data_IF_733689981005
#
_entry.id   IF_733689981005
#
_cell.length_a   1.000
_cell.length_b   1.000
_cell.length_c   1.000
_cell.angle_alpha   90.00
_cell.angle_beta   90.00
_cell.angle_gamma   90.00
#
_symmetry.space_group_name_H-M   'P 1'
#
loop_
_entity.id
_entity.type
_entity.pdbx_description
1 polymer ?
#
# COMPACT_ATOMS: atom_id res chain seq x y z
N UNK A 1 -17.76 34.49 -81.67
CA UNK A 1 -18.37 34.34 -80.46
C UNK A 1 -18.73 33.35 -80.27
N UNK A 2 -18.90 32.39 -80.01
CA UNK A 2 -19.38 31.08 -80.83
C UNK A 2 -19.22 29.60 -79.18
N UNK A 3 -19.91 29.65 -78.29
CA UNK A 3 -19.57 28.36 -76.96
C UNK A 3 -20.36 27.23 -77.66
N UNK A 4 -19.40 26.35 -77.64
CA UNK A 4 -19.79 25.02 -78.34
C UNK A 4 -20.14 24.02 -76.27
N UNK A 5 -21.13 22.88 -76.43
CA UNK A 5 -20.86 22.14 -75.54
C UNK A 5 -19.97 21.10 -75.61
N UNK A 6 -19.69 21.68 -74.31
CA UNK A 6 -18.34 20.00 -74.22
C UNK A 6 -18.62 18.70 -73.08
N UNK A 7 -18.94 17.50 -74.00
CA UNK A 7 -18.48 16.30 -73.70
C UNK A 7 -18.79 15.79 -72.28
N UNK A 8 -19.22 14.72 -72.02
CA UNK A 8 -19.46 14.00 -71.08
C UNK A 8 -18.27 12.78 -70.92
N UNK A 9 -17.06 12.51 -70.24
CA UNK A 9 -16.52 11.15 -70.28
C UNK A 9 -17.02 9.88 -68.90
N UNK A 10 -17.83 9.02 -69.18
CA UNK A 10 -17.11 7.84 -69.58
C UNK A 10 -16.84 7.35 -68.27
N UNK A 11 -17.77 5.98 -67.38
CA UNK A 11 -17.42 5.00 -66.93
C UNK A 11 -16.00 4.73 -66.89
N UNK A 12 -15.27 5.01 -65.75
CA UNK A 12 -13.83 4.09 -65.63
C UNK A 12 -14.06 2.77 -64.56
N UNK A 13 -14.31 1.97 -64.76
CA UNK A 13 -14.24 0.51 -63.72
C UNK A 13 -12.83 0.50 -63.46
N UNK A 14 -12.62 0.66 -61.93
CA UNK A 14 -11.59 0.29 -61.48
C UNK A 14 -11.67 -0.80 -59.89
N UNK A 15 -11.38 -2.11 -61.06
CA UNK A 15 -10.70 -3.43 -60.22
C UNK A 15 -10.28 -2.88 -58.95
N UNK A 16 -10.75 -3.30 -57.43
CA UNK A 16 -9.50 -3.15 -56.37
C UNK A 16 -9.09 -5.19 -56.26
N UNK A 17 -7.81 -5.09 -57.01
CA UNK A 17 -7.01 -6.36 -56.67
C UNK A 17 -7.37 -6.35 -55.76
N UNK A 18 -7.26 -8.23 -55.32
CA UNK A 18 -6.87 -8.97 -53.77
C UNK A 18 -5.60 -8.81 -53.70
N UNK A 19 -5.01 -8.10 -52.37
CA UNK A 19 -3.65 -8.80 -52.36
C UNK A 19 -4.15 -9.73 -50.84
N UNK A 20 -3.50 -10.88 -50.84
CA UNK A 20 -3.82 -11.95 -50.19
C UNK A 20 -2.17 -11.60 -49.27
N UNK A 21 -2.67 -11.92 -47.88
CA UNK A 21 -1.44 -12.31 -46.73
C UNK A 21 -2.06 -12.79 -45.40
N UNK A 22 -2.47 -13.28 -45.74
CA UNK A 22 -1.80 -15.11 -44.44
C UNK A 22 -2.35 -14.64 -42.93
N UNK A 23 -2.89 -16.13 -41.95
CA UNK A 23 -3.89 -15.84 -41.03
C UNK A 23 -3.79 -15.49 -39.64
N UNK A 24 -4.63 -15.15 -39.52
CA UNK A 24 -4.69 -15.09 -37.92
C UNK A 24 -4.36 -15.99 -36.92
N UNK A 25 -3.24 -15.69 -36.13
CA UNK A 25 -2.74 -16.13 -35.22
C UNK A 25 -3.09 -16.12 -33.61
N UNK A 26 -4.03 -17.12 -33.71
CA UNK A 26 -5.18 -17.33 -32.01
C UNK A 26 -4.44 -17.59 -31.25
N UNK A 27 -3.95 -16.27 -30.63
CA UNK A 27 -3.00 -16.01 -29.00
C UNK A 27 -4.54 -16.19 -28.38
N UNK A 28 -4.34 -17.28 -27.57
CA UNK A 28 -5.37 -17.62 -26.70
C UNK A 28 -5.42 -16.46 -25.60
N UNK A 29 -7.01 -16.58 -24.89
CA UNK A 29 -7.38 -15.18 -23.88
C UNK A 29 -6.20 -15.53 -22.42
N UNK A 30 -5.87 -14.38 -21.96
CA UNK A 30 -5.14 -14.48 -20.81
C UNK A 30 -6.23 -15.31 -19.51
N UNK A 31 -5.97 -16.04 -18.95
CA UNK A 31 -6.74 -16.93 -18.00
C UNK A 31 -6.26 -16.56 -17.03
N UNK A 32 -8.21 -16.43 -16.62
CA UNK A 32 -8.68 -15.79 -15.34
C UNK A 32 -7.88 -16.49 -14.31
N UNK A 33 -6.95 -15.94 -13.89
CA UNK A 33 -5.77 -16.27 -12.99
C UNK A 33 -6.92 -15.86 -11.39
N UNK A 34 -7.24 -16.71 -10.95
CA UNK A 34 -7.48 -16.94 -9.46
C UNK A 34 -6.54 -16.33 -8.49
N UNK A 35 -7.30 -15.10 -7.91
CA UNK A 35 -7.05 -14.78 -6.75
C UNK A 35 -6.57 -15.34 -5.57
N UNK A 36 -5.22 -16.20 -5.43
CA UNK A 36 -4.49 -16.67 -4.04
C UNK A 36 -4.23 -15.59 -3.57
N UNK A 37 -4.79 -15.82 -2.58
CA UNK A 37 -4.55 -14.79 -1.30
C UNK A 37 -3.68 -15.83 -0.47
N UNK A 38 -2.14 -15.56 -0.82
CA UNK A 38 -1.81 -16.14 0.51
C UNK A 38 -1.64 -15.82 1.82
N UNK A 39 -2.49 -16.24 2.75
CA UNK A 39 -2.19 -15.82 4.47
C UNK A 39 -0.68 -16.09 4.67
N UNK A 40 0.25 -15.59 4.73
CA UNK A 40 1.11 -15.89 5.92
C UNK A 40 0.75 -15.73 7.26
N UNK A 41 0.31 -16.75 7.88
CA UNK A 41 -0.05 -17.35 9.34
C UNK A 41 1.39 -17.56 9.90
N UNK A 42 2.31 -16.17 10.29
CA UNK A 42 3.27 -16.79 10.99
C UNK A 42 2.90 -16.66 12.52
N UNK A 43 3.40 -18.21 13.10
CA UNK A 43 3.10 -18.73 14.72
C UNK A 43 3.60 -17.55 15.69
N UNK A 44 2.75 -17.58 16.66
CA UNK A 44 3.04 -16.96 18.15
C UNK A 44 4.83 -17.24 18.25
N UNK A 45 5.94 -16.84 17.91
CA UNK A 45 7.33 -17.31 19.07
C UNK A 45 6.91 -16.75 20.36
N UNK A 46 6.41 -17.92 21.77
CA UNK A 46 6.71 -18.04 23.05
C UNK A 46 7.77 -17.49 23.44
N UNK A 47 7.88 -15.93 23.83
CA UNK A 47 8.98 -15.52 24.04
C UNK A 47 8.91 -16.00 25.80
N UNK A 48 9.35 -17.00 26.00
CA UNK A 48 9.83 -17.57 27.47
C UNK A 48 11.02 -16.12 27.87
N UNK A 49 10.01 -14.88 29.05
CA UNK A 49 11.01 -14.22 29.70
C UNK A 49 12.32 -14.63 30.90
N UNK A 50 13.39 -14.81 30.12
CA UNK A 50 14.35 -14.99 30.65
C UNK A 50 14.62 -13.75 31.64
N UNK A 51 14.94 -13.63 33.08
CA UNK A 51 15.48 -12.52 33.79
C UNK A 51 16.86 -11.71 33.47
N UNK A 52 16.66 -10.90 33.24
CA UNK A 52 17.82 -10.03 32.48
C UNK A 52 17.80 -9.00 32.45
N UNK A 53 17.29 -7.80 32.78
CA UNK A 53 17.34 -6.65 32.67
C UNK A 53 18.32 -5.76 32.63
N UNK A 54 19.33 -6.52 33.83
CA UNK A 54 20.31 -5.76 34.01
C UNK A 54 21.44 -6.05 32.76
N UNK A 55 21.38 -6.91 31.85
CA UNK A 55 22.29 -6.75 30.48
C UNK A 55 21.52 -6.43 29.40
N UNK A 56 20.45 -5.40 29.55
CA UNK A 56 19.93 -4.46 28.60
C UNK A 56 20.63 -2.94 28.44
N UNK A 57 21.01 -2.64 29.73
CA UNK A 57 21.58 -1.62 30.36
C UNK A 57 23.11 -1.53 29.73
N UNK A 58 23.65 -2.20 29.89
CA UNK A 58 25.63 -3.06 29.41
C UNK A 58 25.37 -2.78 28.26
N UNK A 59 24.95 -3.16 27.65
CA UNK A 59 24.84 -2.89 26.03
C UNK A 59 24.42 -1.79 25.32
N UNK A 60 22.85 -1.24 25.84
CA UNK A 60 22.58 -0.28 25.01
C UNK A 60 23.96 1.15 25.72
N UNK A 61 24.36 1.10 26.54
CA UNK A 61 25.64 2.41 26.92
C UNK A 61 26.53 2.28 26.02
N UNK A 62 27.10 1.09 25.28
CA UNK A 62 28.31 0.96 24.55
C UNK A 62 28.00 1.36 23.29
N UNK A 63 26.85 1.96 22.89
CA UNK A 63 26.56 3.10 21.69
C UNK A 63 26.77 4.31 21.75
N UNK A 64 27.49 5.00 20.89
CA UNK A 64 27.61 6.44 20.85
C UNK A 64 26.37 6.86 20.67
N UNK A 65 25.48 7.05 21.39
CA UNK A 65 23.98 8.52 21.47
C UNK A 65 24.07 8.59 23.01
N UNK A 66 24.77 9.64 23.14
CA UNK A 66 24.97 10.69 24.45
C UNK A 66 24.13 10.16 25.63
N UNK A 67 24.65 10.93 26.90
CA UNK A 67 25.41 11.76 27.53
C UNK A 67 26.42 10.96 28.20
N UNK A 68 27.61 10.91 28.19
CA UNK A 68 28.47 9.24 29.18
C UNK A 68 28.74 9.62 30.31
N UNK A 69 28.54 10.42 31.02
CA UNK A 69 29.66 11.46 32.06
C UNK A 69 28.33 11.16 33.57
N UNK A 70 27.24 10.58 33.34
CA UNK A 70 26.93 10.40 34.57
C UNK A 70 26.16 9.30 35.15
N UNK A 71 25.63 8.45 33.67
CA UNK A 71 25.43 6.82 34.42
C UNK A 71 26.41 5.55 34.47
N UNK A 72 27.42 6.06 33.38
CA UNK A 72 28.61 4.92 33.46
C UNK A 72 29.16 5.67 35.27
N UNK A 73 29.41 6.71 35.53
CA UNK A 73 30.03 6.71 36.75
C UNK A 73 28.91 6.75 37.77
N UNK A 74 27.94 6.41 37.84
CA UNK A 74 26.87 5.68 38.79
C UNK A 74 26.96 4.03 39.12
N UNK A 75 27.33 3.29 37.51
CA UNK A 75 27.13 2.38 37.68
C UNK A 75 28.22 1.68 38.33
N UNK A 76 29.45 2.22 38.15
CA UNK A 76 30.99 2.22 38.53
C UNK A 76 31.07 2.24 40.22
N UNK A 77 30.16 3.35 40.65
CA UNK A 77 29.74 3.73 42.16
C UNK A 77 29.70 2.54 42.42
N UNK A 78 28.03 1.93 42.22
CA UNK A 78 27.71 0.98 42.63
C UNK A 78 28.32 0.02 42.69
N UNK A 79 29.02 -0.89 41.93
CA UNK A 79 29.75 -1.58 41.87
C UNK A 79 31.17 -1.77 42.62
N UNK A 80 31.70 -0.32 42.73
CA UNK A 80 32.68 -0.48 43.58
C UNK A 80 31.84 0.00 45.10
N UNK A 81 31.03 0.17 45.60
CA UNK A 81 30.38 0.01 46.65
C UNK A 81 29.62 -1.01 47.34
N UNK A 82 28.70 -2.04 46.29
CA UNK A 82 28.81 -3.14 46.57
C UNK A 82 30.02 -4.27 47.04
N UNK A 83 31.17 -4.19 45.94
CA UNK A 83 32.41 -4.56 46.75
C UNK A 83 32.71 -4.38 48.04
N UNK A 84 32.84 -3.06 48.23
CA UNK A 84 33.43 -2.26 50.09
C UNK A 84 32.54 -3.14 50.75
N UNK A 85 30.71 -3.01 50.68
CA UNK A 85 30.23 -3.26 51.07
C UNK A 85 30.25 -5.05 51.34
N UNK A 86 30.99 -5.82 50.86
CA UNK A 86 31.41 -7.05 50.66
C UNK A 86 32.06 -7.16 51.46
N UNK A 87 33.22 -6.52 51.61
CA UNK A 87 34.04 -6.15 52.26
C UNK A 87 33.87 -5.93 53.98
N UNK A 88 32.88 -5.36 54.41
CA UNK A 88 32.19 -4.68 55.37
C UNK A 88 31.87 -6.17 56.02
N UNK A 89 31.20 -6.56 55.45
CA UNK A 89 30.15 -7.85 55.76
C UNK A 89 31.43 -9.06 56.25
N UNK A 90 32.51 -9.15 55.05
CA UNK A 90 33.46 -10.32 54.89
C UNK A 90 34.31 -9.68 56.83
N UNK A 91 34.82 -9.01 57.17
CA UNK A 91 35.09 -8.25 58.11
C UNK A 91 34.79 -8.92 59.32
N UNK A 92 33.81 -9.17 59.56
CA UNK A 92 33.35 -10.23 61.35
C UNK A 92 33.64 -11.58 61.12
N UNK A 93 34.96 -12.17 60.67
CA UNK A 93 34.93 -13.47 60.99
C UNK A 93 36.76 -13.03 61.72
N UNK A 94 36.86 -13.44 62.76
CA UNK A 94 38.01 -13.48 63.62
C UNK A 94 39.80 -13.52 63.32
N UNK A 95 40.68 -12.73 63.89
CA UNK A 95 40.79 -13.04 65.78
C UNK A 95 42.00 -11.89 65.63
N UNK A 96 42.53 -11.55 66.68
CA UNK A 96 42.91 -11.87 68.31
C UNK A 96 43.30 -10.35 68.67
N UNK A 97 42.95 -10.46 70.22
CA UNK A 97 43.32 -10.86 71.26
C UNK A 97 42.02 -10.67 72.63
N UNK A 98 42.17 -11.89 73.23
CA UNK A 98 41.71 -11.82 75.01
C UNK A 98 40.79 -10.83 75.19
N UNK A 99 39.80 -10.83 74.73
CA UNK A 99 38.25 -9.87 75.70
C UNK A 99 37.17 -10.79 74.95
N UNK A 100 36.65 -11.19 76.28
CA UNK A 100 34.95 -11.66 75.74
C UNK A 100 34.40 -11.79 74.49
N UNK A 101 33.59 -12.38 73.96
CA UNK A 101 32.96 -11.84 73.21
C UNK A 101 31.55 -11.34 73.18
N UNK A 102 32.02 -9.80 72.74
CA UNK A 102 30.64 -8.75 72.96
C UNK A 102 29.59 -9.03 71.86
N UNK A 103 28.36 -10.17 72.41
CA UNK A 103 27.46 -10.32 71.55
C UNK A 103 27.16 -9.07 70.36
N UNK A 104 27.62 -9.18 69.32
CA UNK A 104 27.21 -8.31 67.99
C UNK A 104 25.58 -8.00 68.50
N UNK A 105 25.29 -7.05 68.30
CA UNK A 105 23.37 -6.93 68.07
C UNK A 105 23.11 -7.33 66.99
N UNK A 106 21.82 -8.28 67.41
CA UNK A 106 21.15 -8.87 65.95
C UNK A 106 20.35 -8.11 65.07
N UNK A 107 20.30 -6.75 65.67
CA UNK A 107 19.40 -5.71 64.47
C UNK A 107 21.02 -5.56 63.46
N UNK A 108 22.17 -5.27 63.89
CA UNK A 108 23.24 -5.04 63.20
C UNK A 108 23.26 -5.82 61.98
N UNK A 109 23.30 -7.19 62.41
CA UNK A 109 23.68 -8.35 61.35
C UNK A 109 22.05 -8.53 60.88
N UNK A 110 21.42 -7.86 60.80
CA UNK A 110 19.94 -8.40 59.65
C UNK A 110 20.12 -6.94 58.99
N UNK A 111 20.76 -5.65 59.52
CA UNK A 111 20.74 -4.32 58.26
C UNK A 111 22.17 -4.75 57.92
N UNK A 112 22.87 -5.08 57.76
CA UNK A 112 24.21 -5.84 56.67
C UNK A 112 23.50 -6.99 56.02
N UNK A 113 22.79 -7.64 56.42
CA UNK A 113 22.09 -8.51 55.02
C UNK A 113 20.98 -7.95 54.29
N UNK A 114 20.23 -7.17 54.86
CA UNK A 114 19.58 -6.65 53.86
C UNK A 114 19.97 -5.72 53.23
N UNK A 115 21.33 -4.70 53.60
CA UNK A 115 21.84 -3.93 52.90
C UNK A 115 22.70 -4.91 51.48
N UNK A 116 23.27 -6.07 51.74
CA UNK A 116 23.36 -7.24 51.06
C UNK A 116 22.86 -7.63 49.69
N UNK A 117 21.30 -7.65 50.37
CA UNK A 117 20.45 -8.23 49.53
C UNK A 117 19.89 -7.74 48.78
N UNK A 118 20.05 -6.35 48.73
CA UNK A 118 19.51 -5.10 47.86
C UNK A 118 20.88 -4.89 46.87
N UNK A 119 21.64 -4.73 47.04
CA UNK A 119 23.11 -4.36 46.54
C UNK A 119 23.05 -5.76 45.32
N UNK A 120 22.59 -6.69 46.04
CA UNK A 120 23.11 -8.45 45.13
C UNK A 120 22.13 -8.29 44.11
N UNK A 121 21.04 -7.85 44.01
CA UNK A 121 19.60 -7.66 43.35
C UNK A 121 19.85 -6.12 42.25
N UNK A 122 20.98 -5.13 42.41
CA UNK A 122 21.17 -4.30 41.37
C UNK A 122 20.72 -2.61 41.69
N UNK A 123 20.84 -1.95 40.99
CA UNK A 123 20.67 -0.42 41.16
C UNK A 123 18.89 -0.25 40.64
N UNK A 124 18.93 -0.93 39.80
CA UNK A 124 17.25 -0.96 39.26
C UNK A 124 15.75 -1.45 40.16
N UNK A 125 16.92 -2.16 41.30
CA UNK A 125 16.01 -2.77 42.72
C UNK A 125 15.96 -1.63 43.18
N UNK A 126 17.04 -0.51 43.39
CA UNK A 126 17.02 0.78 44.24
C UNK A 126 16.15 1.92 43.91
N UNK A 127 15.76 1.79 42.53
CA UNK A 127 14.70 2.83 42.02
C UNK A 127 13.12 2.68 42.94
N UNK A 128 12.67 1.46 43.43
CA UNK A 128 11.47 0.62 43.97
C UNK A 128 11.70 1.90 45.51
N UNK A 129 10.51 2.57 45.86
CA UNK A 129 10.55 3.30 46.95
C UNK A 129 10.23 2.38 48.32
N UNK A 130 9.74 0.99 48.18
CA UNK A 130 10.03 0.26 49.69
C UNK A 130 11.69 -0.50 49.69
N UNK A 131 12.30 -0.48 48.51
CA UNK A 131 13.87 -1.33 48.50
C UNK A 131 14.93 -0.14 48.93
N UNK A 132 14.17 1.36 48.95
CA UNK A 132 15.73 2.29 49.16
C UNK A 132 14.80 2.59 50.72
N UNK A 133 13.79 2.33 51.41
CA UNK A 133 13.21 2.63 52.67
C UNK A 133 14.20 1.72 53.41
N UNK A 134 14.04 0.34 53.05
CA UNK A 134 14.79 -0.31 53.24
C UNK A 134 16.16 -0.33 53.60
N UNK A 135 16.60 0.12 52.65
CA UNK A 135 17.86 0.81 52.74
C UNK A 135 18.48 1.79 53.71
N UNK A 136 17.55 3.07 53.23
CA UNK A 136 17.65 3.90 54.44
C UNK A 136 17.67 3.06 55.89
N UNK A 137 16.37 2.36 56.19
CA UNK A 137 16.41 1.88 57.61
C UNK A 137 17.90 1.00 58.14
N UNK A 138 18.24 0.50 57.07
CA UNK A 138 19.46 -0.67 57.63
C UNK A 138 20.32 0.09 57.44
N UNK A 139 21.01 1.11 56.75
CA UNK A 139 21.66 2.37 56.37
C UNK A 139 22.35 2.70 57.69
N UNK A 140 20.98 3.57 58.42
CA UNK A 140 20.62 4.26 59.75
C UNK A 140 21.43 3.77 60.42
N UNK A 141 21.09 2.09 60.91
CA UNK A 141 21.24 1.04 62.03
C UNK A 141 22.72 1.50 61.82
N UNK A 142 23.20 1.02 60.99
CA UNK A 142 24.53 0.62 60.90
C UNK A 142 25.70 2.11 61.21
N UNK A 143 25.39 3.29 60.53
CA UNK A 143 25.91 4.32 60.66
C UNK A 143 25.84 4.77 62.09
N UNK A 144 25.21 4.46 62.69
CA UNK A 144 24.60 4.75 64.52
C UNK A 144 25.52 3.70 65.05
N UNK A 145 25.53 2.32 65.11
CA UNK A 145 26.45 1.41 65.56
C UNK A 145 27.74 1.42 65.89
N UNK A 146 28.84 2.06 65.39
CA UNK A 146 29.99 2.47 65.52
C UNK A 146 30.66 1.04 65.04
N UNK A 147 30.31 0.12 63.81
CA UNK A 147 30.65 -1.48 63.45
C UNK A 147 31.32 -1.31 62.34
N UNK A 148 32.08 0.61 61.77
CA UNK A 148 32.75 0.73 60.59
C UNK A 148 33.89 -0.03 60.67
N UNK A 149 34.77 -1.13 59.84
CA UNK A 149 36.40 -1.20 60.10
C UNK A 149 37.23 -0.45 59.75
N UNK A 150 36.80 0.99 59.30
CA UNK A 150 37.48 2.23 58.82
C UNK A 150 36.13 3.41 58.46
N UNK A 151 36.89 4.29 58.49
CA UNK A 151 36.31 5.95 58.28
C UNK A 151 35.74 5.98 56.61
N UNK A 152 36.21 5.44 56.06
CA UNK A 152 36.49 6.03 54.26
C UNK A 152 34.90 4.72 54.17
N UNK A 153 34.91 3.74 54.00
CA UNK A 153 33.51 3.24 53.91
C UNK A 153 32.40 3.57 54.74
N UNK A 154 32.47 4.12 55.88
CA UNK A 154 31.30 4.94 56.70
C UNK A 154 31.00 6.08 56.08
N UNK A 155 31.73 6.99 55.45
CA UNK A 155 31.62 7.95 54.75
C UNK A 155 31.20 7.49 53.35
N UNK A 156 31.75 6.70 52.44
CA UNK A 156 31.20 6.22 51.11
C UNK A 156 29.60 5.56 51.37
N UNK A 157 29.06 4.94 52.64
CA UNK A 157 27.74 4.55 52.93
C UNK A 157 26.61 5.59 53.30
N UNK A 158 27.58 7.16 54.14
CA UNK A 158 26.57 7.82 54.30
C UNK A 158 26.53 8.50 52.86
N UNK A 159 27.58 9.18 52.29
CA UNK A 159 27.26 9.85 50.59
C UNK A 159 26.38 8.81 50.14
N UNK A 160 26.42 7.39 49.33
CA UNK A 160 25.94 7.23 48.64
C UNK A 160 24.07 6.93 48.98
N UNK A 161 23.54 7.25 50.53
CA UNK A 161 23.04 6.56 51.05
C UNK A 161 22.12 8.38 51.05
N UNK A 162 22.89 9.54 50.92
CA UNK A 162 22.40 11.12 50.69
C UNK A 162 22.30 10.85 49.45
N UNK A 163 22.85 10.80 48.60
CA UNK A 163 22.74 10.67 46.97
C UNK A 163 21.18 9.91 46.35
N UNK A 164 21.20 8.46 47.15
CA UNK A 164 20.46 7.65 46.19
C UNK A 164 18.89 7.99 45.60
N UNK A 165 18.36 8.81 46.40
CA UNK A 165 17.07 9.21 46.30
C UNK A 165 16.98 9.61 44.81
N UNK A 166 17.88 11.22 44.72
CA UNK A 166 18.41 11.81 43.42
C UNK A 166 18.88 11.09 41.98
N UNK A 167 19.58 9.93 42.39
CA UNK A 167 20.58 8.87 41.38
C UNK A 167 19.16 7.96 40.50
N UNK A 168 18.53 7.22 42.03
CA UNK A 168 17.36 6.75 41.55
C UNK A 168 16.75 7.41 40.80
N UNK A 169 16.05 8.47 40.81
CA UNK A 169 15.18 10.18 40.35
C UNK A 169 16.06 10.03 38.73
N UNK A 170 17.36 10.42 39.01
CA UNK A 170 18.06 10.34 37.44
C UNK A 170 18.22 9.65 36.85
N UNK A 171 18.26 8.30 37.10
CA UNK A 171 17.80 7.10 36.51
C UNK A 171 16.81 6.47 35.42
N UNK A 172 15.67 6.64 36.48
CA UNK A 172 14.02 6.23 35.51
C UNK A 172 14.10 7.60 34.84
N UNK A 173 14.27 8.72 34.80
CA UNK A 173 14.37 9.54 34.34
C UNK A 173 15.50 9.36 32.46
N UNK A 174 16.17 8.88 33.22
CA UNK A 174 17.01 8.63 31.46
C UNK A 174 16.47 7.61 30.92
N UNK A 175 15.77 6.08 31.76
CA UNK A 175 15.22 5.06 31.23
C UNK A 175 13.70 5.60 30.08
N UNK A 176 13.35 6.77 31.20
CA UNK A 176 12.36 7.17 29.86
C UNK A 176 12.77 7.67 28.76
N UNK A 177 13.55 8.23 28.25
CA UNK A 177 14.49 9.22 27.52
C UNK A 177 14.44 7.53 26.54
N UNK A 178 15.40 7.11 26.92
CA UNK A 178 15.86 6.12 26.11
C UNK A 178 14.40 5.37 24.95
N UNK A 179 13.70 4.95 26.07
CA UNK A 179 12.75 3.79 25.48
C UNK A 179 11.97 4.58 24.65
N UNK A 180 11.57 6.64 25.06
CA UNK A 180 10.97 7.23 23.83
C UNK A 180 11.96 7.87 22.87
N UNK A 181 13.46 7.85 22.56
CA UNK A 181 14.06 7.37 21.69
C UNK A 181 14.37 6.19 20.82
N UNK A 182 14.04 5.04 21.10
CA UNK A 182 13.60 3.90 20.65
C UNK A 182 12.23 4.25 20.08
N UNK A 183 11.53 4.41 20.24
CA UNK A 183 10.30 4.28 19.38
C UNK A 183 10.23 5.39 18.65
N UNK A 184 10.71 6.65 18.43
CA UNK A 184 10.76 7.88 18.03
C UNK A 184 12.09 6.89 16.82
N UNK A 185 12.97 6.52 16.85
CA UNK A 185 13.62 5.58 16.22
C UNK A 185 12.92 4.76 15.32
N UNK A 186 12.38 3.86 15.63
CA UNK A 186 11.48 2.93 14.83
C UNK A 186 10.26 3.63 14.38
N UNK A 187 9.85 4.89 14.73
CA UNK A 187 8.75 5.42 13.54
C UNK A 187 9.32 6.26 12.23
N UNK A 188 10.31 6.50 12.76
CA UNK A 188 11.44 7.07 11.90
C UNK A 188 11.35 6.48 10.42
N UNK A 189 12.17 5.00 11.19
CA UNK A 189 12.19 3.86 10.09
C UNK A 189 11.00 3.48 8.95
N UNK A 190 9.86 3.58 9.88
CA UNK A 190 8.36 3.59 9.20
C UNK A 190 8.17 4.80 8.20
N UNK A 191 8.37 5.53 8.68
CA UNK A 191 8.12 6.72 7.78
C UNK A 191 9.37 7.11 6.35
N UNK A 192 10.13 6.59 6.37
CA UNK A 192 11.08 6.45 5.49
C UNK A 192 11.04 5.48 4.59
N UNK A 193 10.97 4.12 4.98
CA UNK A 193 9.84 3.23 3.94
C UNK A 193 9.07 3.45 3.49
N UNK A 194 7.41 4.22 4.17
CA UNK A 194 6.32 4.84 3.52
C UNK A 194 7.02 5.81 2.24
N UNK A 195 8.07 7.16 2.71
CA UNK A 195 8.07 7.80 1.77
C UNK A 195 8.48 7.68 0.59
N UNK A 196 9.46 6.31 0.56
CA UNK A 196 10.22 6.06 -0.89
C UNK A 196 8.70 5.28 -1.73
N UNK A 197 7.63 4.54 -1.14
CA UNK A 197 6.55 4.26 -1.68
C UNK A 197 5.67 5.06 -2.47
N UNK A 198 5.86 6.14 -1.40
CA UNK A 198 4.63 7.79 -2.10
C UNK A 198 4.58 8.02 -4.18
N UNK A 199 5.89 8.18 -4.34
CA UNK A 199 6.27 8.35 -5.62
C UNK A 199 5.62 7.25 -6.83
N UNK A 200 6.25 6.27 -6.24
CA UNK A 200 5.52 5.20 -7.19
C UNK A 200 4.24 5.34 -7.39
N UNK A 201 2.92 4.98 -6.33
CA UNK A 201 1.80 5.16 -5.97
C UNK A 201 0.94 6.69 -7.21
N UNK A 202 2.12 7.63 -6.53
CA UNK A 202 1.93 9.01 -7.45
C UNK A 202 2.21 8.86 -9.33
N UNK A 203 3.37 8.06 -9.30
CA UNK A 203 3.66 7.71 -10.73
C UNK A 203 2.14 6.76 -11.29
N UNK A 204 1.63 5.46 -11.07
CA UNK A 204 1.06 4.58 -11.16
C UNK A 204 -0.19 5.72 -11.58
N UNK A 205 -1.01 6.40 -10.42
CA UNK A 205 -2.06 6.74 -10.20
C UNK A 205 -1.58 8.07 -11.45
N UNK A 206 -0.84 8.95 -12.40
CA UNK A 206 -0.81 9.84 -13.57
C UNK A 206 -0.75 8.96 -14.70
N UNK A 207 -0.40 7.62 -14.44
CA UNK A 207 -0.64 6.98 -15.37
C UNK A 207 -1.53 6.31 -16.09
N UNK A 208 -2.76 6.35 -15.00
CA UNK A 208 -4.13 4.97 -14.80
C UNK A 208 -4.90 7.01 -15.39
N UNK A 209 -4.32 7.70 -15.02
CA UNK A 209 -5.93 8.98 -15.48
C UNK A 209 -5.36 9.34 -16.89
N UNK A 210 -3.82 9.64 -17.30
CA UNK A 210 -3.84 9.48 -18.64
C UNK A 210 -4.41 8.59 -19.87
N UNK A 211 -4.63 6.92 -19.49
CA UNK A 211 -5.46 5.93 -19.56
C UNK A 211 -6.65 5.85 -19.81
N UNK A 212 -7.04 6.87 -18.42
CA UNK A 212 -8.69 7.14 -18.64
C UNK A 212 -8.92 8.14 -19.55
N UNK A 213 -8.04 9.14 -20.15
CA UNK A 213 -8.29 10.03 -20.36
C UNK A 213 -8.26 10.08 -21.99
N UNK A 214 -7.47 8.84 -22.18
CA UNK A 214 -7.41 8.21 -23.84
C UNK A 214 -8.48 7.53 -24.32
N UNK A 215 -9.13 6.66 -23.59
CA UNK A 215 -10.22 6.22 -23.40
C UNK A 215 -11.67 6.50 -23.47
N UNK A 216 -11.76 8.22 -23.12
CA UNK A 216 -12.45 8.96 -23.14
C UNK A 216 -13.13 9.64 -24.16
N UNK A 217 -11.58 9.79 -24.62
CA UNK A 217 -11.49 10.17 -26.32
C UNK A 217 -11.89 9.06 -27.07
N UNK A 218 -11.25 8.17 -27.51
CA UNK A 218 -11.63 7.38 -28.23
C UNK A 218 -13.19 6.98 -28.03
N UNK A 219 -13.88 6.61 -26.78
CA UNK A 219 -15.12 6.57 -26.76
C UNK A 219 -16.04 7.39 -27.22
N UNK A 220 -15.62 9.04 -26.72
CA UNK A 220 -16.22 10.54 -27.67
C UNK A 220 -16.46 10.21 -29.33
N UNK A 221 -15.30 9.84 -29.70
CA UNK A 221 -15.10 9.44 -31.17
C UNK A 221 -15.58 8.64 -31.84
N UNK A 222 -16.33 7.18 -30.96
CA UNK A 222 -16.72 5.80 -31.47
C UNK A 222 -18.37 6.67 -31.68
N UNK A 223 -18.82 7.05 -30.42
CA UNK A 223 -19.94 8.05 -30.24
C UNK A 223 -20.63 8.80 -31.48
N UNK A 224 -19.61 9.69 -31.87
CA UNK A 224 -19.88 10.75 -33.03
C UNK A 224 -19.88 9.77 -34.07
N UNK A 225 -18.99 8.67 -34.64
CA UNK A 225 -19.11 8.05 -35.73
C UNK A 225 -20.83 6.92 -35.30
N UNK A 226 -20.92 6.91 -34.33
CA UNK A 226 -22.50 6.05 -34.28
C UNK A 226 -23.66 7.03 -34.67
N UNK A 227 -23.45 8.14 -34.46
CA UNK A 227 -24.34 9.09 -34.84
C UNK A 227 -24.06 9.64 -36.34
N UNK A 228 -23.23 9.48 -37.16
CA UNK A 228 -23.44 9.82 -38.16
C UNK A 228 -23.85 8.69 -39.00
N UNK A 229 -23.53 7.19 -38.43
CA UNK A 229 -23.90 6.20 -39.09
C UNK A 229 -25.54 5.75 -38.97
N UNK A 230 -26.23 6.26 -37.79
CA UNK A 230 -27.49 6.55 -37.25
C UNK A 230 -27.93 7.64 -38.93
N UNK A 231 -27.89 8.76 -39.13
CA UNK A 231 -27.99 9.32 -39.97
C UNK A 231 -28.01 9.15 -41.22
N UNK A 232 -27.22 8.53 -41.90
CA UNK A 232 -26.94 7.68 -43.05
C UNK A 232 -28.11 6.61 -43.04
N UNK A 233 -28.13 6.15 -42.39
CA UNK A 233 -28.97 4.67 -42.43
C UNK A 233 -30.72 5.40 -42.07
N UNK A 234 -30.88 6.42 -41.63
CA UNK A 234 -31.97 7.38 -41.60
C UNK A 234 -32.55 7.99 -43.38
N UNK A 235 -31.17 8.30 -44.24
CA UNK A 235 -31.25 8.94 -44.99
C UNK A 235 -31.52 7.58 -46.05
N UNK A 236 -31.02 6.70 -46.10
CA UNK A 236 -31.06 5.76 -46.62
C UNK A 236 -32.58 5.02 -46.48
N UNK A 237 -33.44 5.02 -45.41
CA UNK A 237 -34.84 4.29 -45.14
C UNK A 237 -35.47 5.75 -45.67
N UNK A 238 -35.69 6.93 -45.72
CA UNK A 238 -36.32 7.94 -46.44
C UNK A 238 -35.94 7.27 -48.36
N UNK A 239 -34.88 7.53 -48.70
CA UNK A 239 -34.48 6.92 -50.33
C UNK A 239 -35.55 5.84 -50.54
N UNK A 240 -35.59 4.93 -49.65
CA UNK A 240 -36.07 3.38 -49.51
C UNK A 240 -37.48 3.19 -49.91
N UNK A 241 -38.28 4.23 -49.05
CA UNK A 241 -39.56 4.50 -48.86
C UNK A 241 -39.48 5.58 -50.06
N UNK A 242 -39.19 6.17 -50.96
CA UNK A 242 -39.43 7.28 -51.64
C UNK A 242 -39.33 6.55 -53.07
N UNK A 243 -38.14 5.45 -53.33
CA UNK A 243 -38.12 4.43 -54.26
C UNK A 243 -38.97 3.75 -54.39
N UNK A 244 -39.43 3.05 -53.58
CA UNK A 244 -41.12 2.11 -52.88
C UNK A 244 -42.24 2.69 -53.58
N UNK A 245 -42.54 3.67 -53.32
CA UNK A 245 -43.28 4.74 -53.68
C UNK A 245 -43.65 5.30 -55.60
N UNK A 246 -41.94 5.41 -55.87
CA UNK A 246 -42.72 5.59 -56.96
C UNK A 246 -42.59 4.35 -58.14
N UNK A 247 -41.96 3.04 -57.39
CA UNK A 247 -41.77 2.07 -57.95
C UNK A 247 -43.89 1.54 -58.03
N UNK A 248 -44.52 2.19 -56.91
CA UNK A 248 -45.84 1.34 -57.23
C UNK A 248 -46.56 2.60 -57.81
N UNK A 249 -46.15 3.71 -58.36
CA UNK A 249 -46.99 4.70 -59.31
C UNK A 249 -46.61 4.10 -60.50
N UNK A 250 -45.59 3.76 -60.62
CA UNK A 250 -45.05 3.08 -62.24
C UNK A 250 -45.96 2.05 -62.71
N UNK A 251 -45.80 0.81 -61.54
CA UNK A 251 -46.97 0.11 -61.78
C UNK A 251 -47.88 -0.43 -62.52
N UNK A 252 -48.88 0.63 -62.38
CA UNK A 252 -50.68 1.05 -63.12
C UNK A 252 -50.35 1.78 -64.28
N UNK A 253 -49.23 2.84 -64.86
CA UNK A 253 -48.44 2.65 -66.03
C UNK A 253 -48.35 1.96 -66.97
N UNK A 254 -46.92 1.11 -66.66
CA UNK A 254 -47.03 -0.27 -67.02
C UNK A 254 -48.14 -0.94 -67.73
N UNK A 255 -48.75 -1.20 -66.60
CA UNK A 255 -50.40 -1.66 -67.26
C UNK A 255 -50.99 -1.03 -68.27
N UNK A 256 -50.78 0.27 -67.83
CA UNK A 256 -51.97 0.87 -69.13
C UNK A 256 -51.78 0.83 -70.72
N UNK A 257 -49.97 0.75 -70.71
CA UNK A 257 -49.42 0.50 -71.95
C UNK A 257 -49.38 -0.56 -72.54
N UNK A 258 -49.65 -1.53 -71.84
CA UNK A 258 -49.70 -2.78 -71.98
C UNK A 258 -50.83 -2.72 -72.71
N UNK A 259 -51.82 -2.66 -71.90
CA UNK A 259 -53.26 -2.32 -72.15
C UNK A 259 -53.49 -1.68 -74.03
N UNK A 260 -52.87 -0.37 -74.03
CA UNK A 260 -53.35 0.21 -75.28
C UNK A 260 -52.13 -0.52 -76.32
N UNK A 261 -51.19 -0.84 -75.79
CA UNK A 261 -50.38 -1.89 -77.04
C UNK A 261 -51.37 -2.38 -77.53
N UNK A 262 -52.00 -3.74 -76.73
CA UNK A 262 -52.97 -4.89 -77.30
C UNK A 262 -54.19 -4.09 -78.19
N UNK A 263 -54.91 -3.09 -77.35
CA UNK A 263 -55.41 -2.84 -77.93
C UNK A 263 -55.09 -2.04 -79.35
N UNK A 264 -53.97 -1.42 -79.55
CA UNK A 264 -53.51 -0.74 -81.30
C UNK A 264 -53.07 -2.53 -82.39
N UNK A 265 -52.53 -3.49 -81.19
CA UNK A 265 -52.40 -4.77 -81.99
C UNK A 265 -53.74 -5.26 -82.99
N UNK A 266 -54.81 -5.03 -81.70
CA UNK A 266 -56.24 -5.59 -82.61
C UNK A 266 -56.52 -4.33 -83.95
N UNK A 267 -56.40 -3.76 -83.42
CA UNK A 267 -56.89 -2.60 -84.61
C UNK A 267 -56.44 -2.75 -86.11
N UNK A 268 -54.38 -2.71 -86.25
CA UNK A 268 -53.87 -3.54 -87.39
C UNK A 268 -54.17 -4.29 -87.50
N UNK A 269 -54.33 -5.22 -87.19
CA UNK A 269 -54.93 -6.70 -87.20
C UNK A 269 -56.35 -6.42 -88.21
N UNK A 270 -57.47 -5.54 -87.45
CA UNK A 270 -58.89 -4.98 -88.20
C UNK A 270 -58.63 -4.36 -89.66
N UNK A 271 -57.65 -3.84 -89.58
CA UNK A 271 -57.40 -2.77 -90.51
C UNK A 271 -56.65 -4.25 -91.88
N UNK A 272 -55.80 -4.70 -91.52
CA UNK A 272 -55.02 -5.58 -92.35
C UNK A 272 -56.41 -6.69 -92.83
N UNK A 273 -57.16 -6.96 -92.26
CA UNK A 273 -58.27 -7.80 -92.98
C UNK A 273 -59.41 -7.34 -93.64
N UNK A 274 -59.60 -5.84 -93.47
CA UNK A 274 -60.54 -5.41 -94.26
C UNK A 274 -59.60 -4.52 -95.29
N UNK A 275 -58.34 -4.63 -95.18
CA UNK A 275 -57.78 -4.26 -96.82
C UNK A 275 -57.53 -5.43 -97.70
N UNK A 276 -57.45 -6.77 -97.02
CA UNK A 276 -57.68 -7.89 -97.83
C UNK A 276 -59.01 -8.12 -98.53
N UNK A 277 -59.81 -8.27 -97.59
CA UNK A 277 -61.35 -7.96 -97.55
C UNK A 277 -61.73 -7.09 -99.71
N UNK A 278 -61.32 -5.90 -99.02
CA UNK A 278 -61.32 -4.84 -100.19
C UNK A 278 -60.38 -5.23 -101.12
N UNK A 279 -59.40 -5.19 -101.42
CA UNK A 279 -58.45 -5.99 -102.49
C UNK A 279 -58.78 -6.89 -103.17
N UNK A 280 -59.56 -7.96 -102.15
CA UNK A 280 -60.23 -9.36 -102.71
C UNK A 280 -61.65 -8.56 -104.07
N UNK A 281 -62.41 -7.69 -103.32
CA UNK A 281 -63.71 -7.44 -103.60
C UNK A 281 -63.04 -6.80 -105.13
N UNK A 282 -62.44 -5.87 -104.60
CA UNK A 282 -62.02 -4.75 -106.31
C UNK A 282 -61.68 -5.76 -107.58
N UNK A 283 -60.38 -6.87 -107.13
CA UNK A 283 -60.19 -7.87 -108.03
C UNK A 283 -61.29 -8.90 -108.57
N UNK A 284 -62.05 -8.82 -108.16
CA UNK A 284 -63.58 -9.68 -108.53
C UNK A 284 -63.80 -8.35 -109.88
N UNK A 285 -63.96 -7.42 -108.93
CA UNK A 285 -65.35 -6.36 -110.02
C UNK A 285 -64.05 -6.02 -111.23
N UNK A 286 -62.81 -5.87 -111.36
CA UNK A 286 -61.68 -6.20 -112.73
C UNK A 286 -62.03 -7.09 -113.51
#
# INVERSE_FOLDING_TARGET
MHLEPQLVPSIESRSFDLIDVAPLDATQPPSTGVFLVESNQEEPATICPSNSSSSLLINHFHSELFPTAGSHKLLDELSSLEADVIDLLRGSVTHHSDVQPTTMHAPVESAKETIRGILCQGFDTLTNSEMQEAFFASSEVLLSADVFPCAHLKTRLTVFRNELRENATAFLQAQTVIDTASEFSSLQEFLEVQAVKIPALQERLGMAAKKIADLRAILDAAVERQTKMDEVLAAFVDKTKIAKQKLASLNPQAADIKSKKQAAVKVVEQCKSSWVDLSTSLFRFL
#
